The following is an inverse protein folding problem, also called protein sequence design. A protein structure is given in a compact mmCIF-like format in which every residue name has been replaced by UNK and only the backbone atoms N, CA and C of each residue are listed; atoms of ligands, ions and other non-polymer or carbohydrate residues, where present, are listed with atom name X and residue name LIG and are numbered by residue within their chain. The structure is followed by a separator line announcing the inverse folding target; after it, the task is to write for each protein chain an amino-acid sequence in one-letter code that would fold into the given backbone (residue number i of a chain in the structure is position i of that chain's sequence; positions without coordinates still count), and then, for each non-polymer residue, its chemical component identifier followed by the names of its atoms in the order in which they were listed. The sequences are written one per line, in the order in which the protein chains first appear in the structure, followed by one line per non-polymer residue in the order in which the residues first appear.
data_IF_194181135763
#
_entry.id   IF_194181135763
#
_cell.length_a   1.000
_cell.length_b   1.000
_cell.length_c   1.000
_cell.angle_alpha   90.00
_cell.angle_beta   90.00
_cell.angle_gamma   90.00
#
_symmetry.space_group_name_H-M   'P 1'
#
loop_
_entity.id
_entity.type
_entity.pdbx_description
1 polymer ?
#
# COMPACT_ATOMS: atom_id res chain seq x y z
N UNK A 1 20.90 12.93 -65.27
CA UNK A 1 21.03 11.27 -64.93
C UNK A 1 22.46 11.40 -63.85
N UNK A 2 21.71 9.95 -63.11
CA UNK A 2 22.44 10.42 -61.06
C UNK A 2 21.91 10.92 -60.59
N UNK A 3 21.16 10.32 -59.76
CA UNK A 3 20.80 9.17 -59.18
C UNK A 3 20.52 9.66 -57.48
N UNK A 4 19.38 9.11 -57.23
CA UNK A 4 18.76 9.48 -55.74
C UNK A 4 19.61 8.28 -55.17
N UNK A 5 19.93 9.17 -53.85
CA UNK A 5 20.23 8.20 -52.57
C UNK A 5 20.25 8.88 -51.57
N UNK A 6 18.91 8.52 -51.34
CA UNK A 6 17.96 8.74 -50.13
C UNK A 6 19.30 7.84 -49.05
N UNK A 7 19.91 7.86 -48.42
CA UNK A 7 20.54 6.92 -47.59
C UNK A 7 19.62 7.18 -46.38
N UNK A 8 18.90 6.01 -45.91
CA UNK A 8 18.69 5.87 -45.42
C UNK A 8 18.66 5.38 -43.90
N UNK A 9 17.64 6.57 -43.52
CA UNK A 9 17.95 6.81 -42.16
C UNK A 9 17.17 5.30 -41.65
N UNK A 10 18.34 4.28 -41.37
CA UNK A 10 17.93 3.06 -40.84
C UNK A 10 17.09 2.81 -39.25
N UNK A 11 16.12 3.05 -39.56
CA UNK A 11 14.67 3.08 -38.51
C UNK A 11 14.84 1.78 -37.68
N UNK A 12 15.88 1.54 -36.99
CA UNK A 12 16.42 0.46 -36.13
C UNK A 12 14.41 0.47 -35.68
N UNK A 13 13.79 -0.65 -36.16
CA UNK A 13 13.05 -1.25 -35.33
C UNK A 13 13.21 -1.20 -33.77
N UNK A 14 12.33 -0.87 -32.51
CA UNK A 14 13.04 -0.84 -32.11
C UNK A 14 12.21 -2.48 -30.92
N UNK A 15 13.17 -2.83 -30.59
CA UNK A 15 12.63 -4.29 -29.43
C UNK A 15 11.55 -3.95 -28.75
N UNK A 16 10.86 -5.46 -29.26
CA UNK A 16 9.55 -5.32 -28.52
C UNK A 16 9.35 -4.94 -27.56
N UNK A 17 10.28 -5.17 -25.97
CA UNK A 17 10.27 -4.76 -25.04
C UNK A 17 10.08 -2.92 -24.56
N UNK A 18 11.28 -2.32 -25.43
CA UNK A 18 11.55 -1.19 -25.82
C UNK A 18 9.94 -0.10 -26.27
N UNK A 19 9.41 -0.86 -27.31
CA UNK A 19 8.02 -0.46 -27.49
C UNK A 19 6.88 -0.58 -26.62
N UNK A 20 6.85 -1.80 -25.40
CA UNK A 20 5.96 -1.69 -24.38
C UNK A 20 6.47 -0.87 -23.79
N UNK A 21 8.06 -0.68 -22.90
CA UNK A 21 8.50 0.75 -21.82
C UNK A 21 8.04 1.51 -22.41
N UNK A 22 7.78 1.81 -23.37
CA UNK A 22 7.37 3.41 -23.57
C UNK A 22 5.65 3.62 -23.91
N UNK A 23 5.06 2.62 -23.93
CA UNK A 23 3.68 3.10 -23.91
C UNK A 23 3.32 2.34 -22.87
N UNK A 24 3.97 1.66 -21.80
CA UNK A 24 3.37 1.46 -20.37
C UNK A 24 3.29 3.01 -19.53
N UNK A 25 2.50 3.18 -18.71
CA UNK A 25 2.41 3.20 -17.42
C UNK A 25 3.15 3.72 -16.28
N UNK A 26 4.03 2.30 -15.94
CA UNK A 26 5.27 2.65 -14.85
C UNK A 26 5.99 3.91 -15.36
N UNK A 27 6.21 4.46 -14.12
CA UNK A 27 7.22 5.75 -14.27
C UNK A 27 8.45 4.89 -14.21
N UNK A 28 9.36 5.76 -14.97
CA UNK A 28 10.93 5.39 -14.90
C UNK A 28 11.37 4.38 -16.05
N UNK A 29 9.89 3.54 -16.53
CA UNK A 29 10.47 2.26 -17.53
C UNK A 29 11.18 2.83 -18.90
N UNK A 30 10.75 4.10 -19.38
CA UNK A 30 11.05 4.48 -20.64
C UNK A 30 12.11 4.86 -20.31
N UNK A 31 12.88 5.40 -19.50
CA UNK A 31 14.31 5.62 -19.08
C UNK A 31 15.29 4.49 -18.95
N UNK A 32 15.12 3.75 -18.24
CA UNK A 32 15.70 2.41 -18.50
C UNK A 32 15.81 1.69 -19.79
N UNK A 33 14.63 1.44 -20.89
CA UNK A 33 14.76 1.01 -21.77
C UNK A 33 14.72 1.74 -23.21
N UNK A 34 15.38 3.20 -22.59
CA UNK A 34 15.32 4.43 -23.83
C UNK A 34 15.92 3.72 -25.48
N UNK A 35 15.87 4.46 -26.13
CA UNK A 35 16.89 4.09 -27.52
C UNK A 35 18.83 4.86 -27.25
N UNK A 36 19.71 3.92 -27.75
CA UNK A 36 20.83 4.12 -27.67
C UNK A 36 21.16 3.28 -26.54
N UNK A 37 23.13 3.60 -26.86
CA UNK A 37 24.01 3.29 -25.88
C UNK A 37 23.56 3.15 -24.01
N UNK A 38 24.29 2.01 -23.90
CA UNK A 38 24.37 1.59 -22.15
C UNK A 38 25.29 2.80 -21.58
N UNK A 39 24.37 3.94 -20.95
CA UNK A 39 24.69 5.12 -19.96
C UNK A 39 25.04 5.05 -18.43
N UNK A 40 26.09 5.67 -17.89
CA UNK A 40 25.48 5.56 -16.05
C UNK A 40 23.96 6.51 -15.87
N UNK A 41 23.37 6.95 -16.65
CA UNK A 41 22.28 7.56 -16.92
C UNK A 41 21.24 6.22 -16.59
N UNK A 42 21.38 5.54 -17.07
CA UNK A 42 20.09 4.30 -17.42
C UNK A 42 20.71 3.00 -15.99
N UNK A 43 22.25 3.07 -15.52
CA UNK A 43 22.29 2.43 -14.51
C UNK A 43 21.58 3.25 -13.26
N UNK A 44 21.76 4.31 -12.74
CA UNK A 44 21.04 4.77 -12.04
C UNK A 44 19.40 5.06 -11.96
N UNK A 45 18.74 4.99 -13.39
CA UNK A 45 17.28 5.05 -13.67
C UNK A 45 17.00 3.51 -12.84
N UNK A 46 17.75 2.63 -13.48
CA UNK A 46 17.39 1.33 -13.53
C UNK A 46 17.59 0.99 -11.52
N UNK A 47 18.64 1.51 -11.14
CA UNK A 47 18.86 1.13 -9.27
C UNK A 47 17.60 2.07 -8.35
N UNK A 48 17.05 3.24 -9.53
CA UNK A 48 16.05 3.93 -8.71
C UNK A 48 14.99 2.96 -8.92
N UNK A 49 14.51 2.90 -9.91
CA UNK A 49 13.01 1.97 -10.20
C UNK A 49 13.33 0.48 -9.15
N UNK A 50 14.11 -0.39 -8.90
CA UNK A 50 14.50 -1.32 -8.48
C UNK A 50 14.71 -0.97 -7.57
N UNK A 51 14.58 0.12 -6.53
CA UNK A 51 14.96 0.54 -4.49
C UNK A 51 13.54 1.13 -4.53
N UNK A 52 12.76 1.70 -5.89
CA UNK A 52 11.71 1.91 -5.26
C UNK A 52 10.53 0.98 -5.21
N UNK A 53 10.50 0.11 -6.39
CA UNK A 53 10.09 -1.01 -6.16
C UNK A 53 10.45 -2.25 -4.69
N UNK A 54 11.40 -2.07 -4.52
CA UNK A 54 11.86 -3.11 -3.19
C UNK A 54 10.71 -2.38 -2.03
N UNK A 55 11.34 -1.00 -2.00
CA UNK A 55 10.50 -0.31 -0.71
C UNK A 55 9.08 -0.68 -0.97
N UNK A 56 8.70 -0.32 -1.99
CA UNK A 56 7.11 -0.47 -2.13
C UNK A 56 6.60 -1.97 -1.71
N UNK A 57 7.35 -2.65 -2.00
CA UNK A 57 6.63 -4.46 -1.60
C UNK A 57 7.34 -4.61 -0.18
N UNK A 58 8.08 -4.05 0.08
CA UNK A 58 8.64 -3.97 1.87
C UNK A 58 7.37 -3.50 2.73
N UNK A 59 6.98 -2.20 2.13
CA UNK A 59 6.28 -1.34 3.08
C UNK A 59 4.84 -1.90 2.27
N UNK A 60 4.46 -2.54 1.73
CA UNK A 60 3.00 -3.08 1.49
C UNK A 60 2.93 -4.62 2.32
N UNK A 61 3.75 -5.46 2.06
CA UNK A 61 3.66 -6.60 2.79
C UNK A 61 3.67 -5.91 4.66
N UNK A 62 4.51 -5.40 4.90
CA UNK A 62 4.37 -4.77 6.26
C UNK A 62 2.84 -4.32 7.18
N UNK A 63 2.40 -3.44 5.78
CA UNK A 63 1.08 -3.00 6.16
C UNK A 63 0.14 -3.83 6.21
N UNK A 64 0.08 -5.12 5.07
CA UNK A 64 -0.77 -5.95 4.66
C UNK A 64 -0.85 -7.01 5.51
N UNK A 65 0.42 -7.58 6.67
CA UNK A 65 0.45 -7.79 7.57
C UNK A 65 -0.30 -7.37 8.93
N UNK A 66 0.20 -5.92 8.72
CA UNK A 66 -0.82 -5.56 10.25
C UNK A 66 -2.05 -5.51 9.96
N UNK A 67 -2.66 -5.53 8.43
CA UNK A 67 -4.08 -5.78 8.22
C UNK A 67 -4.66 -6.98 8.67
N UNK A 68 -3.96 -7.96 8.89
CA UNK A 68 -4.35 -8.84 8.96
C UNK A 68 -4.42 -9.81 10.66
N UNK A 69 -3.84 -8.66 11.49
CA UNK A 69 -3.31 -8.74 12.96
C UNK A 69 -4.98 -8.35 13.32
N UNK A 70 -5.92 -7.18 12.20
CA UNK A 70 -7.34 -7.11 12.80
C UNK A 70 -7.24 -6.00 13.81
N UNK A 71 -6.10 -4.90 14.37
CA UNK A 71 -5.74 -4.52 15.54
C UNK A 71 -6.94 -3.35 15.37
N UNK A 72 -7.36 -2.99 16.58
CA UNK A 72 -9.03 -2.14 16.96
C UNK A 72 -8.78 -1.19 17.90
N UNK A 73 -8.62 0.21 17.51
CA UNK A 73 -8.68 1.28 18.67
C UNK A 73 -10.02 1.85 19.38
N UNK A 74 -10.52 2.12 20.67
CA UNK A 74 -11.30 2.35 20.99
C UNK A 74 -11.14 4.08 21.50
N UNK A 75 -12.05 4.70 20.54
CA UNK A 75 -12.50 6.33 20.95
C UNK A 75 -13.10 6.27 22.08
N UNK A 76 -13.05 7.31 23.18
CA UNK A 76 -13.99 7.41 24.51
C UNK A 76 -14.37 9.09 24.22
N UNK A 77 -15.95 8.91 23.86
CA UNK A 77 -16.47 10.02 24.32
C UNK A 77 -17.24 10.47 25.41
N UNK A 78 -17.60 11.99 26.14
CA UNK A 78 -18.07 11.85 27.20
C UNK A 78 -19.48 12.66 26.28
N UNK A 79 -20.78 12.40 26.53
CA UNK A 79 -21.47 13.09 26.04
C UNK A 79 -23.01 13.05 27.16
N UNK A 80 -23.31 14.47 27.09
CA UNK A 80 -24.22 14.43 27.81
C UNK A 80 -25.80 14.27 27.41
N UNK A 81 -26.09 13.08 28.02
CA UNK A 81 -27.44 12.59 27.28
C UNK A 81 -28.84 13.34 27.96
N UNK A 82 -30.06 13.63 27.46
CA UNK A 82 -31.06 14.46 27.84
C UNK A 82 -32.16 13.22 28.63
N UNK A 83 -31.70 12.07 28.65
CA UNK A 83 -32.66 11.47 28.75
C UNK A 83 -31.88 9.99 29.12
N UNK A 84 -31.55 9.55 30.10
CA UNK A 84 -30.77 8.02 30.39
C UNK A 84 -31.78 6.69 31.13
N UNK A 85 -31.57 6.10 30.75
CA UNK A 85 -32.42 4.88 31.52
C UNK A 85 -32.04 4.41 32.66
N UNK A 86 -32.95 4.81 33.80
CA UNK A 86 -32.38 4.40 35.28
C UNK A 86 -31.66 2.63 35.29
N UNK A 87 -30.38 2.44 35.75
CA UNK A 87 -29.77 1.09 35.96
C UNK A 87 -30.73 0.34 36.80
N UNK A 88 -30.72 -1.04 36.71
CA UNK A 88 -31.30 -1.83 37.82
C UNK A 88 -29.94 -1.58 39.02
N UNK A 89 -31.35 -1.49 40.40
CA UNK A 89 -30.21 -1.07 41.39
C UNK A 89 -30.82 -2.80 42.74
N UNK A 90 -29.59 -3.45 42.19
CA UNK A 90 -29.57 -5.08 42.99
C UNK A 90 -28.53 -4.57 44.62
N UNK A 91 -29.64 -5.03 45.33
CA UNK A 91 -29.24 -5.18 46.66
C UNK A 91 -29.28 -6.26 47.60
N UNK A 92 -28.18 -6.70 48.06
CA UNK A 92 -28.63 -7.85 48.77
C UNK A 92 -28.34 -7.49 50.16
N UNK A 93 -29.32 -8.22 51.46
CA UNK A 93 -28.81 -8.30 52.59
C UNK A 93 -27.32 -8.95 53.10
N UNK A 94 -26.47 -7.80 53.78
CA UNK A 94 -25.01 -8.68 53.89
C UNK A 94 -25.36 -9.74 55.09
N UNK A 95 -26.23 -10.14 55.57
CA UNK A 95 -26.64 -11.37 56.50
C UNK A 95 -27.16 -12.51 55.35
N UNK A 96 -26.09 -13.68 55.19
CA UNK A 96 -25.97 -14.69 54.21
C UNK A 96 -27.34 -15.81 55.17
N UNK A 97 -27.60 -15.80 56.07
CA UNK A 97 -28.68 -16.67 56.30
C UNK A 97 -29.75 -16.20 57.63
N UNK A 98 -31.12 -15.94 57.14
CA UNK A 98 -31.85 -16.14 58.52
C UNK A 98 -31.65 -16.83 59.52
N UNK A 99 -31.10 -16.61 60.40
CA UNK A 99 -31.04 -17.87 61.71
C UNK A 99 -32.83 -18.72 61.95
N UNK A 100 -33.65 -18.34 61.57
CA UNK A 100 -34.87 -18.44 61.64
C UNK A 100 -35.35 -19.28 61.14
N UNK A 101 -34.28 -19.71 59.81
CA UNK A 101 -34.54 -21.02 58.84
C UNK A 101 -33.21 -21.83 59.36
N UNK A 102 -32.60 -22.43 59.89
CA UNK A 102 -31.75 -23.07 60.31
C UNK A 102 -31.91 -24.05 61.30
N UNK A 103 -33.10 -23.53 61.78
CA UNK A 103 -33.40 -24.32 63.19
C UNK A 103 -34.60 -25.27 62.61
#
# INVERSE_FOLDING_TARGET
MKGNSEESIESAKPSNLQAFANISTLHGMSHIFAYGHMTFRRFLWTLSFLGSLALLLLVTMDRVLYYLEYPHVTKLDEVAATNLTFPAVTFCNLNEFRFSKIT
#
